data_IF_572955943129
#
_entry.id   IF_572955943129
#
_cell.length_a   1.000
_cell.length_b   1.000
_cell.length_c   1.000
_cell.angle_alpha   90.00
_cell.angle_beta   90.00
_cell.angle_gamma   90.00
#
_symmetry.space_group_name_H-M   'P 1'
#
loop_
_entity.id
_entity.type
_entity.pdbx_description
1 polymer ?
#
# COMPACT_ATOMS: atom_id res chain seq x y z
N UNK A 1 22.56 28.39 -23.89
CA UNK A 1 23.31 27.11 -23.10
C UNK A 1 23.96 27.23 -21.70
N UNK A 2 23.54 26.53 -20.84
CA UNK A 2 23.66 26.24 -19.27
C UNK A 2 23.07 26.75 -18.64
N UNK A 3 22.14 26.21 -18.28
CA UNK A 3 21.57 26.88 -16.73
C UNK A 3 20.34 25.25 -15.85
N UNK A 4 20.92 23.93 -16.89
CA UNK A 4 19.87 23.09 -16.56
C UNK A 4 20.68 22.25 -15.32
N UNK A 5 21.99 22.59 -15.15
CA UNK A 5 23.74 21.27 -14.34
C UNK A 5 22.72 21.80 -12.66
N UNK A 6 22.82 23.28 -12.43
CA UNK A 6 22.51 23.61 -11.28
C UNK A 6 21.29 22.72 -10.16
N UNK A 7 20.24 22.49 -10.87
CA UNK A 7 19.17 21.91 -9.75
C UNK A 7 19.20 20.60 -9.67
N UNK A 8 19.51 19.63 -10.71
CA UNK A 8 20.24 17.99 -10.24
C UNK A 8 20.46 18.20 -9.47
N UNK A 9 21.89 19.22 -9.34
CA UNK A 9 23.07 18.85 -8.29
C UNK A 9 22.23 19.02 -6.57
N UNK A 10 21.09 20.09 -6.90
CA UNK A 10 21.06 19.91 -5.15
C UNK A 10 19.90 18.72 -5.00
N UNK A 11 19.16 18.80 -5.92
CA UNK A 11 18.41 17.15 -5.47
C UNK A 11 19.07 16.20 -5.29
N UNK A 12 20.27 16.03 -5.99
CA UNK A 12 21.15 14.37 -5.95
C UNK A 12 22.20 14.99 -4.40
N UNK A 13 22.18 16.20 -4.42
CA UNK A 13 22.68 16.46 -2.75
C UNK A 13 22.21 16.15 -1.35
N UNK A 14 20.73 16.34 -1.79
CA UNK A 14 19.71 16.40 -0.67
C UNK A 14 19.64 14.75 -0.48
N UNK A 15 19.78 13.74 -1.75
CA UNK A 15 19.45 12.51 -1.44
C UNK A 15 20.61 11.87 -0.96
N UNK A 16 21.96 12.31 -1.65
CA UNK A 16 23.36 11.94 -0.63
C UNK A 16 23.40 12.56 0.57
N UNK A 17 22.52 13.52 1.15
CA UNK A 17 23.53 13.72 2.51
C UNK A 17 22.00 12.65 3.08
N UNK A 18 21.29 12.53 3.04
CA UNK A 18 20.18 11.30 3.14
C UNK A 18 21.05 9.57 3.49
N UNK A 19 21.72 9.33 2.52
CA UNK A 19 22.61 8.31 2.55
C UNK A 19 24.14 8.54 2.80
N UNK A 20 24.63 9.54 3.08
CA UNK A 20 25.75 9.73 3.79
C UNK A 20 26.24 9.59 5.55
N UNK A 21 24.70 9.59 5.70
CA UNK A 21 24.58 9.53 7.71
C UNK A 21 24.70 8.05 8.07
N UNK A 22 24.80 7.46 6.72
CA UNK A 22 25.23 5.64 7.06
C UNK A 22 26.33 5.03 7.07
N UNK A 23 27.22 5.52 7.00
CA UNK A 23 28.86 5.14 6.92
C UNK A 23 29.28 5.62 8.14
N UNK A 24 28.94 5.83 9.06
CA UNK A 24 29.57 6.19 10.60
C UNK A 24 28.97 5.41 11.76
N UNK A 25 28.18 4.61 11.61
CA UNK A 25 28.42 3.72 12.96
C UNK A 25 28.25 2.45 12.84
N UNK A 26 29.87 2.18 13.32
CA UNK A 26 30.44 0.66 13.58
C UNK A 26 29.68 0.04 14.23
N UNK A 27 29.08 -1.28 14.08
CA UNK A 27 28.31 -2.23 15.26
C UNK A 27 29.69 -3.19 15.94
N UNK A 28 29.71 -2.88 17.18
CA UNK A 28 30.10 -4.36 17.86
C UNK A 28 29.43 -5.36 18.14
N UNK A 29 29.97 -6.63 17.89
CA UNK A 29 29.12 -8.23 18.27
C UNK A 29 28.80 -8.46 19.73
N UNK A 30 27.61 -8.25 19.76
CA UNK A 30 26.51 -8.67 20.78
C UNK A 30 27.65 -10.35 21.40
N UNK A 31 27.64 -10.83 22.85
CA UNK A 31 27.71 -12.10 23.27
C UNK A 31 26.09 -12.41 22.93
N UNK A 32 26.61 -14.04 22.84
CA UNK A 32 25.90 -15.46 22.99
C UNK A 32 25.57 -15.77 24.72
N UNK A 33 24.16 -15.51 24.78
CA UNK A 33 23.64 -15.89 26.14
C UNK A 33 22.28 -17.05 25.74
N UNK A 34 22.87 -18.39 26.07
CA UNK A 34 22.42 -19.42 25.91
C UNK A 34 20.66 -19.00 26.99
N UNK A 35 19.33 -19.29 26.19
CA UNK A 35 18.17 -19.07 27.22
C UNK A 35 17.42 -20.44 26.89
N UNK A 36 16.89 -20.60 28.36
CA UNK A 36 16.34 -22.55 28.40
C UNK A 36 15.08 -21.96 27.79
N UNK A 37 14.44 -22.98 26.95
CA UNK A 37 12.98 -23.09 26.02
C UNK A 37 12.27 -23.36 27.58
N UNK A 38 10.86 -22.54 27.29
CA UNK A 38 9.52 -22.58 27.76
C UNK A 38 8.64 -23.53 27.23
N UNK A 39 8.43 -24.77 27.41
CA UNK A 39 7.36 -25.28 26.40
C UNK A 39 6.08 -24.84 26.42
N UNK A 40 6.24 -24.23 25.04
CA UNK A 40 4.49 -23.45 24.95
C UNK A 40 3.12 -24.95 24.63
N UNK A 41 2.67 -24.81 25.54
CA UNK A 41 0.82 -25.20 24.97
C UNK A 41 0.40 -24.84 23.43
N UNK A 42 0.34 -25.86 22.40
CA UNK A 42 -0.53 -25.30 21.30
C UNK A 42 -1.80 -24.47 21.59
N UNK A 43 -2.10 -23.44 20.99
CA UNK A 43 -3.14 -22.53 21.39
C UNK A 43 -4.07 -23.66 20.52
N UNK A 44 -5.73 -23.50 21.53
CA UNK A 44 -6.48 -24.56 20.86
C UNK A 44 -7.23 -23.36 19.72
N UNK A 45 -7.29 -24.06 18.53
CA UNK A 45 -7.75 -23.39 17.59
C UNK A 45 -9.42 -23.43 17.83
N UNK A 46 -9.66 -21.89 18.17
CA UNK A 46 -11.33 -22.23 18.18
C UNK A 46 -12.18 -21.88 16.87
N UNK A 47 -12.39 -22.90 15.60
CA UNK A 47 -13.31 -22.49 14.78
C UNK A 47 -14.38 -21.79 15.21
N UNK A 48 -14.18 -20.70 14.71
CA UNK A 48 -15.64 -19.93 14.81
C UNK A 48 -16.19 -20.05 13.82
N UNK A 49 -17.42 -20.59 14.54
CA UNK A 49 -18.69 -21.16 13.57
C UNK A 49 -19.65 -19.77 13.51
N UNK A 50 -18.90 -18.98 12.41
CA UNK A 50 -20.02 -17.77 12.22
C UNK A 50 -20.67 -18.30 11.47
N UNK A 51 -21.94 -18.10 11.29
CA UNK A 51 -23.28 -18.62 10.69
C UNK A 51 -22.91 -17.82 8.90
N UNK A 52 -23.18 -18.21 7.91
CA UNK A 52 -23.65 -17.58 6.96
C UNK A 52 -23.81 -16.52 6.14
N UNK A 53 -24.39 -15.86 7.15
CA UNK A 53 -25.54 -14.58 7.31
C UNK A 53 -23.97 -13.18 8.00
N UNK A 54 -23.24 -13.72 8.64
CA UNK A 54 -21.97 -13.00 9.06
C UNK A 54 -20.96 -12.69 8.52
N UNK A 55 -20.63 -13.32 7.36
CA UNK A 55 -19.24 -13.44 6.50
C UNK A 55 -19.24 -11.51 5.88
N UNK A 56 -18.20 -10.87 6.11
CA UNK A 56 -18.08 -9.63 5.47
C UNK A 56 -17.94 -9.90 3.60
N UNK A 57 -17.93 -10.68 2.99
CA UNK A 57 -17.87 -11.30 1.65
C UNK A 57 -16.67 -11.41 1.06
N UNK A 58 -16.46 -11.11 0.13
CA UNK A 58 -15.29 -11.82 -0.76
C UNK A 58 -14.20 -10.45 -1.15
N UNK A 59 -13.05 -10.55 -0.45
CA UNK A 59 -12.16 -9.08 -1.79
C UNK A 59 -11.58 -10.28 -2.42
N UNK A 60 -11.00 -8.88 -3.46
CA UNK A 60 -9.58 -8.97 -4.81
C UNK A 60 -8.85 -8.04 -3.89
N UNK A 61 -7.66 -8.68 -3.49
CA UNK A 61 -6.03 -7.49 -3.11
C UNK A 61 -5.15 -7.28 -4.41
N UNK A 62 -5.43 -6.71 -5.01
CA UNK A 62 -4.15 -6.30 -5.98
C UNK A 62 -2.75 -5.97 -5.60
N UNK A 63 -1.90 -6.85 -5.75
CA UNK A 63 -0.96 -6.70 -5.13
C UNK A 63 -0.90 -7.43 -3.84
N UNK A 64 -1.39 -8.16 -3.68
CA UNK A 64 -1.29 -8.62 -2.24
C UNK A 64 -0.18 -9.77 -1.54
N UNK A 65 0.72 -9.93 -2.51
CA UNK A 65 2.21 -10.41 -2.44
C UNK A 65 3.31 -9.00 -2.07
N UNK A 66 2.73 -8.00 -1.89
CA UNK A 66 3.31 -6.71 -1.84
C UNK A 66 3.61 -6.57 -0.25
N UNK A 67 4.61 -5.14 0.12
CA UNK A 67 4.20 -5.10 1.67
C UNK A 67 3.29 -4.71 2.29
N UNK A 68 2.18 -3.92 1.56
CA UNK A 68 1.27 -3.61 2.04
C UNK A 68 -0.35 -4.37 2.01
N UNK A 69 0.18 -5.05 0.94
CA UNK A 69 -1.06 -6.42 0.28
C UNK A 69 -1.00 -7.31 1.23
N UNK A 70 0.17 -7.96 1.47
CA UNK A 70 0.09 -9.02 1.97
C UNK A 70 -0.58 -9.03 4.47
N UNK A 71 0.09 -7.29 4.54
CA UNK A 71 -0.94 -7.28 5.79
C UNK A 71 -2.58 -6.73 5.65
N UNK A 72 -2.69 -6.44 4.08
CA UNK A 72 -4.32 -6.14 3.92
C UNK A 72 -4.37 -7.70 3.82
N UNK A 73 -4.44 -8.30 3.04
CA UNK A 73 -4.42 -9.55 3.49
C UNK A 73 -4.90 -10.63 4.28
N UNK A 74 -3.72 -10.49 5.25
CA UNK A 74 -3.83 -10.83 6.65
C UNK A 74 -5.01 -10.40 7.30
N UNK A 75 -4.91 -9.05 7.59
CA UNK A 75 -6.22 -9.03 8.28
C UNK A 75 -7.54 -8.99 7.83
N UNK A 76 -7.81 -8.55 6.33
CA UNK A 76 -9.07 -9.53 5.81
C UNK A 76 -9.48 -10.69 6.50
N UNK A 77 -8.54 -11.49 6.42
CA UNK A 77 -8.95 -12.70 6.81
C UNK A 77 -9.29 -13.04 8.45
N UNK A 78 -8.55 -12.16 9.13
CA UNK A 78 -8.68 -11.86 10.85
C UNK A 78 -10.44 -11.26 10.93
N UNK A 79 -10.68 -10.16 10.56
CA UNK A 79 -12.17 -9.62 10.12
C UNK A 79 -13.23 -10.53 9.58
N UNK A 80 -12.80 -11.81 8.93
CA UNK A 80 -13.49 -12.96 8.37
C UNK A 80 -14.02 -12.51 6.87
N UNK A 81 -13.02 -11.75 6.02
CA UNK A 81 -13.63 -11.91 4.79
C UNK A 81 -12.95 -13.11 3.74
N UNK A 82 -13.54 -13.60 2.93
CA UNK A 82 -12.92 -14.59 2.06
C UNK A 82 -11.44 -13.62 1.34
N UNK A 83 -10.56 -13.87 1.23
CA UNK A 83 -10.03 -13.16 0.26
C UNK A 83 -9.04 -13.87 -1.03
N UNK A 84 -8.94 -13.14 -2.32
CA UNK A 84 -8.23 -13.50 -3.08
C UNK A 84 -7.44 -12.34 -3.24
N UNK A 85 -6.31 -12.90 -3.65
CA UNK A 85 -4.91 -11.71 -4.01
C UNK A 85 -4.54 -11.95 -5.41
N UNK A 86 -4.43 -10.93 -6.18
CA UNK A 86 -3.70 -11.13 -7.17
C UNK A 86 -2.59 -10.50 -7.67
N UNK A 87 -1.53 -11.11 -7.97
CA UNK A 87 0.06 -11.02 -8.11
C UNK A 87 0.83 -11.20 -9.37
N UNK A 88 1.64 -10.29 -9.75
CA UNK A 88 2.74 -10.86 -11.38
C UNK A 88 3.41 -12.44 -10.63
N UNK A 89 3.20 -12.90 -9.62
CA UNK A 89 4.77 -13.72 -8.70
C UNK A 89 3.52 -14.96 -8.26
N UNK A 90 1.89 -14.76 -8.35
CA UNK A 90 1.40 -15.35 -7.51
C UNK A 90 1.38 -15.89 -5.89
N UNK A 91 2.13 -16.75 -5.49
CA UNK A 91 2.92 -16.03 -4.44
C UNK A 91 3.36 -15.51 -3.52
N UNK A 92 4.01 -14.90 -2.14
CA UNK A 92 4.71 -14.39 -1.60
C UNK A 92 5.70 -15.44 -1.36
N UNK A 93 6.96 -14.00 -1.12
CA UNK A 93 8.01 -14.72 -0.80
C UNK A 93 8.05 -15.89 0.55
N UNK A 94 8.33 -16.71 0.55
CA UNK A 94 8.82 -17.00 1.64
C UNK A 94 9.99 -16.72 2.36
N UNK A 95 10.11 -16.54 4.03
CA UNK A 95 11.11 -16.34 4.30
C UNK A 95 11.43 -17.58 5.62
N UNK A 96 12.43 -18.52 6.18
CA UNK A 96 12.96 -19.56 6.91
C UNK A 96 12.33 -19.28 8.11
N UNK A 97 11.49 -17.68 8.86
CA UNK A 97 10.39 -17.81 9.75
C UNK A 97 9.11 -17.66 9.06
N UNK A 98 8.78 -17.96 8.43
CA UNK A 98 7.46 -17.95 7.11
C UNK A 98 6.64 -19.50 7.74
N UNK A 99 7.23 -20.66 8.24
CA UNK A 99 6.81 -21.83 8.15
C UNK A 99 5.89 -22.25 9.46
N UNK A 100 6.11 -21.23 10.28
CA UNK A 100 4.74 -20.89 11.17
C UNK A 100 3.12 -19.73 10.72
N UNK A 101 3.79 -19.68 10.00
CA UNK A 101 3.02 -18.61 9.18
C UNK A 101 2.00 -19.46 8.01
N UNK A 102 2.51 -20.08 7.17
CA UNK A 102 1.72 -20.97 6.84
C UNK A 102 0.13 -21.66 6.56
N UNK A 103 -0.18 -21.54 8.30
CA UNK A 103 -1.85 -22.17 7.96
C UNK A 103 -2.56 -20.91 8.21
N UNK A 104 -1.93 -19.78 8.05
CA UNK A 104 -2.74 -18.25 7.72
C UNK A 104 -2.86 -18.02 6.54
N UNK A 105 -1.90 -18.46 5.47
CA UNK A 105 -1.43 -18.33 4.32
C UNK A 105 -2.56 -19.59 3.20
N UNK A 106 -2.45 -20.38 3.74
CA UNK A 106 -3.50 -21.51 3.00
C UNK A 106 -4.75 -20.48 3.03
N UNK A 107 -4.94 -20.14 3.93
CA UNK A 107 -6.99 -19.92 3.77
C UNK A 107 -6.98 -17.80 2.55
N UNK A 108 -6.07 -17.89 2.09
CA UNK A 108 -5.72 -17.01 1.15
C UNK A 108 -5.24 -17.50 -0.40
N UNK A 109 -6.81 -16.72 -1.13
CA UNK A 109 -6.95 -17.79 -2.70
C UNK A 109 -5.71 -16.85 -3.27
N UNK A 110 -4.18 -17.09 -3.96
CA UNK A 110 -3.18 -16.43 -4.55
C UNK A 110 -3.03 -16.94 -5.84
N UNK A 111 -3.38 -16.11 -6.35
CA UNK A 111 -3.60 -16.02 -8.13
C UNK A 111 -1.94 -15.64 -8.88
N UNK A 112 -1.64 -16.03 -9.98
CA UNK A 112 -0.54 -15.11 -10.43
C UNK A 112 -1.61 -14.59 -11.92
N UNK A 113 -0.98 -13.54 -12.34
CA UNK A 113 -1.60 -12.70 -12.95
C UNK A 113 -1.16 -11.26 -12.95
N UNK A 114 -1.37 -10.34 -14.27
CA UNK A 114 -1.08 -9.17 -14.04
C UNK A 114 -1.97 -8.69 -14.27
N UNK A 115 -2.16 -6.96 -13.56
CA UNK A 115 -3.52 -6.30 -12.85
C UNK A 115 -3.57 -4.90 -14.20
N UNK A 116 -1.88 -5.39 -14.99
CA UNK A 116 -1.97 -4.34 -16.26
C UNK A 116 -2.76 -5.06 -17.70
N UNK A 117 -2.92 -5.88 -17.54
CA UNK A 117 -4.00 -7.11 -18.24
C UNK A 117 -5.20 -6.89 -17.97
N UNK A 118 -6.98 -6.26 -18.50
CA UNK A 118 -8.02 -6.24 -18.17
C UNK A 118 -8.04 -7.78 -17.58
N UNK A 119 -8.04 -8.57 -18.53
CA UNK A 119 -8.92 -10.20 -18.63
C UNK A 119 -8.18 -11.07 -17.58
N UNK A 120 -7.35 -10.43 -16.68
CA UNK A 120 -6.85 -11.47 -15.44
C UNK A 120 -7.85 -10.87 -14.33
N UNK A 121 -7.70 -9.76 -14.60
CA UNK A 121 -8.97 -8.88 -13.41
C UNK A 121 -10.66 -9.53 -13.34
N UNK A 122 -10.72 -9.50 -14.72
CA UNK A 122 -12.29 -9.64 -15.33
C UNK A 122 -12.31 -11.43 -15.06
N UNK A 123 -11.34 -11.83 -15.32
CA UNK A 123 -11.25 -13.70 -14.96
C UNK A 123 -11.58 -13.80 -13.00
N UNK A 124 -10.98 -12.97 -12.60
CA UNK A 124 -11.18 -13.42 -11.34
C UNK A 124 -12.55 -13.04 -10.77
N UNK A 125 -13.23 -11.82 -11.11
CA UNK A 125 -14.13 -11.24 -10.58
C UNK A 125 -15.51 -11.96 -11.37
N UNK A 126 -15.26 -12.60 -12.14
CA UNK A 126 -16.27 -13.98 -12.96
C UNK A 126 -16.87 -14.77 -12.34
N UNK A 127 -15.76 -15.23 -11.22
CA UNK A 127 -15.88 -16.27 -10.60
C UNK A 127 -16.95 -15.96 -9.10
N UNK A 128 -17.72 -14.70 -8.92
CA UNK A 128 -18.61 -14.16 -8.48
C UNK A 128 -18.47 -14.17 -6.62
N UNK A 129 -19.26 -13.45 -6.27
CA UNK A 129 -19.04 -13.35 -4.44
C UNK A 129 -18.46 -11.93 -4.35
N UNK A 130 -17.80 -11.18 -5.00
CA UNK A 130 -17.06 -10.39 -4.29
C UNK A 130 -17.67 -8.83 -3.94
N UNK A 131 -16.98 -8.49 -2.64
CA UNK A 131 -18.28 -7.02 -2.71
C UNK A 131 -17.25 -5.70 -2.78
N UNK A 132 -16.12 -6.07 -3.09
CA UNK A 132 -14.77 -5.08 -2.79
C UNK A 132 -13.43 -5.37 -3.67
N UNK A 133 -13.14 -4.10 -4.27
CA UNK A 133 -10.94 -4.53 -4.34
C UNK A 133 -10.50 -3.70 -3.69
N UNK A 134 -9.13 -3.77 -3.13
CA UNK A 134 -8.26 -3.13 -2.49
C UNK A 134 -6.75 -3.48 -3.43
N UNK A 135 -6.83 -1.63 -4.23
CA UNK A 135 -5.27 -1.84 -5.20
C UNK A 135 -4.21 -1.49 -4.01
N UNK A 136 -3.19 -2.14 -3.85
CA UNK A 136 -2.39 -1.68 -3.19
C UNK A 136 -0.97 -2.28 -3.89
N UNK A 137 -1.66 -1.92 -5.20
CA UNK A 137 0.24 -2.10 -6.56
C UNK A 137 0.81 -0.52 -6.24
N UNK A 138 1.39 -0.08 -6.34
CA UNK A 138 2.38 1.06 -6.35
C UNK A 138 3.84 1.04 -6.62
N UNK A 139 4.36 1.99 -6.60
CA UNK A 139 5.79 2.08 -7.09
C UNK A 139 6.01 3.70 -6.42
N UNK A 140 6.72 3.66 -5.66
CA UNK A 140 7.66 5.18 -5.39
C UNK A 140 8.66 6.29 -6.13
N UNK A 141 9.55 4.76 -6.96
CA UNK A 141 10.52 5.57 -7.71
C UNK A 141 10.34 4.39 -9.16
N UNK A 142 9.98 5.58 -10.09
CA UNK A 142 9.36 4.57 -11.72
C UNK A 142 11.08 4.40 -12.05
N UNK A 143 11.01 3.62 -13.30
CA UNK A 143 12.62 3.51 -14.41
C UNK A 143 12.55 5.11 -14.49
N UNK A 144 11.89 5.79 -15.11
CA UNK A 144 12.35 7.23 -15.87
C UNK A 144 12.74 7.63 -14.76
N UNK A 145 12.96 7.78 -13.26
CA UNK A 145 13.84 8.18 -12.05
C UNK A 145 14.89 7.83 -12.14
N UNK A 146 15.57 6.59 -12.68
CA UNK A 146 16.99 6.52 -12.94
C UNK A 146 17.66 6.14 -11.21
N UNK A 147 16.42 5.53 -10.51
CA UNK A 147 16.42 5.44 -9.05
C UNK A 147 16.00 4.38 -8.62
N UNK A 148 14.82 3.13 -9.65
CA UNK A 148 14.31 2.48 -9.69
C UNK A 148 14.73 0.89 -8.77
N UNK A 149 16.10 0.78 -7.97
CA UNK A 149 16.76 -0.18 -7.65
C UNK A 149 16.92 0.35 -6.59
N UNK A 150 16.64 1.69 -6.06
CA UNK A 150 16.60 1.90 -4.83
C UNK A 150 15.06 1.28 -4.30
N UNK A 151 13.90 1.16 -4.99
CA UNK A 151 12.27 0.63 -4.43
C UNK A 151 12.71 -0.39 -3.47
N UNK A 152 14.03 -1.30 -3.24
CA UNK A 152 13.90 -2.44 -3.06
C UNK A 152 14.28 -2.35 -1.52
N UNK A 153 14.78 -1.14 -1.10
CA UNK A 153 15.18 -0.60 -0.06
C UNK A 153 13.90 0.46 0.64
N UNK A 154 13.64 1.14 -0.33
CA UNK A 154 12.92 2.42 0.35
C UNK A 154 11.25 1.86 0.10
N UNK A 155 10.66 1.18 -0.84
CA UNK A 155 9.34 0.55 -0.68
C UNK A 155 9.13 -0.29 0.48
N UNK A 156 9.97 -1.37 0.33
CA UNK A 156 10.05 -2.47 1.24
C UNK A 156 9.00 -3.57 0.23
N UNK A 157 8.85 -3.13 -0.99
CA UNK A 157 8.29 -4.11 -1.98
C UNK A 157 9.41 -4.87 -2.87
N UNK A 158 10.56 -5.50 -2.31
CA UNK A 158 10.74 -6.71 -2.84
C UNK A 158 10.56 -6.84 -4.49
N UNK A 159 10.23 -5.80 -5.32
CA UNK A 159 9.97 -6.19 -6.95
C UNK A 159 11.12 -5.32 -7.36
N UNK A 160 11.47 -6.46 -8.03
CA UNK A 160 12.65 -5.77 -8.87
C UNK A 160 11.92 -5.31 -10.17
N UNK A 161 12.21 -3.27 -10.38
CA UNK A 161 11.66 -3.18 -11.31
C UNK A 161 12.04 -3.63 -12.81
N UNK A 162 11.32 -3.44 -13.87
CA UNK A 162 11.77 -4.03 -15.43
C UNK A 162 11.49 -2.47 -16.38
N UNK A 163 11.44 -2.72 -17.47
CA UNK A 163 11.77 -1.18 -18.14
C UNK A 163 9.89 -0.67 -18.49
N UNK A 164 9.12 -1.66 -18.16
CA UNK A 164 7.53 -1.79 -17.73
C UNK A 164 7.38 -0.82 -16.50
N UNK A 165 8.13 -0.29 -15.83
CA UNK A 165 7.75 0.06 -13.97
C UNK A 165 7.61 1.42 -14.04
N UNK A 166 6.50 1.79 -15.23
CA UNK A 166 6.44 3.52 -15.26
C UNK A 166 5.32 3.90 -13.77
N UNK A 167 5.07 5.03 -13.30
CA UNK A 167 4.07 5.12 -12.96
C UNK A 167 2.46 5.15 -13.58
N UNK A 168 2.43 5.25 -15.17
CA UNK A 168 1.86 4.88 -15.89
C UNK A 168 1.19 3.65 -15.97
N UNK A 169 2.25 2.43 -16.15
CA UNK A 169 1.81 1.43 -16.23
C UNK A 169 1.53 0.86 -14.82
N UNK A 170 2.21 0.86 -13.64
CA UNK A 170 2.10 -0.14 -12.75
C UNK A 170 0.96 1.09 -11.32
N UNK A 171 0.71 2.16 -11.88
CA UNK A 171 -0.18 2.99 -10.66
C UNK A 171 -1.44 2.95 -11.57
N UNK A 172 -1.19 4.05 -12.90
CA UNK A 172 -2.79 4.21 -13.32
C UNK A 172 -3.32 3.18 -14.27
N UNK A 173 -2.35 2.67 -14.75
CA UNK A 173 -2.95 1.52 -15.76
C UNK A 173 -4.08 0.39 -15.10
N UNK A 174 -2.91 0.16 -14.45
CA UNK A 174 -3.85 -1.17 -13.29
C UNK A 174 -5.08 -0.79 -12.62
N UNK A 175 -4.56 0.32 -11.87
CA UNK A 175 -5.97 0.76 -11.05
C UNK A 175 -6.82 1.13 -11.94
N UNK A 176 -6.83 1.95 -13.37
CA UNK A 176 -7.79 2.49 -14.59
C UNK A 176 -8.18 0.71 -14.58
N UNK A 177 -8.03 0.09 -14.80
CA UNK A 177 -8.43 -1.68 -15.78
C UNK A 177 -9.61 -1.82 -13.83
N UNK A 178 -9.10 -1.91 -12.88
CA UNK A 178 -9.58 -2.58 -11.73
C UNK A 178 -11.21 -1.82 -11.86
N UNK A 179 -10.94 -0.55 -11.69
CA UNK A 179 -12.04 0.47 -11.12
C UNK A 179 -13.01 0.26 -12.48
N UNK A 180 -12.81 0.16 -13.85
CA UNK A 180 -13.57 -0.31 -14.97
C UNK A 180 -13.95 -1.46 -15.08
N UNK A 181 -13.78 -2.68 -14.60
CA UNK A 181 -13.97 -3.81 -14.30
C UNK A 181 -15.04 -4.10 -12.96
N UNK A 182 -14.83 -3.12 -11.92
CA UNK A 182 -15.44 -3.51 -10.72
C UNK A 182 -16.26 -2.65 -11.10
N UNK A 183 -16.48 -1.14 -12.16
CA UNK A 183 -17.92 -1.12 -12.09
C UNK A 183 -18.90 -1.44 -13.36
N UNK A 184 -18.10 -2.45 -14.15
CA UNK A 184 -18.93 -3.53 -14.68
C UNK A 184 -19.52 -4.60 -14.23
N UNK A 185 -18.87 -5.02 -13.06
CA UNK A 185 -19.10 -6.09 -12.44
C UNK A 185 -20.10 -5.22 -11.41
N UNK A 186 -20.21 -4.25 -10.75
CA UNK A 186 -21.36 -4.01 -9.81
C UNK A 186 -22.41 -3.75 -10.45
N UNK A 187 -22.35 -3.41 -11.66
CA UNK A 187 -23.62 -3.22 -12.32
C UNK A 187 -24.20 -4.58 -12.87
N UNK A 188 -23.51 -5.02 -13.06
CA UNK A 188 -24.08 -6.33 -13.77
C UNK A 188 -24.61 -7.42 -13.21
N UNK A 189 -24.15 -7.27 -11.73
CA UNK A 189 -24.19 -8.12 -10.67
C UNK A 189 -25.94 -7.44 -9.64
N UNK A 190 -25.91 -6.00 -9.82
CA UNK A 190 -26.96 -5.38 -9.25
C UNK A 190 -26.33 -5.01 -8.20
N UNK A 191 -25.05 -4.85 -7.39
CA UNK A 191 -24.57 -4.29 -6.66
C UNK A 191 -24.86 -2.80 -6.22
N UNK A 192 -25.20 -2.46 -4.84
CA UNK A 192 -25.85 -1.35 -4.47
C UNK A 192 -24.24 -0.79 -3.84
N UNK A 193 -23.32 -1.97 -3.04
CA UNK A 193 -22.00 -1.44 -2.39
C UNK A 193 -20.92 -2.23 -2.35
N UNK A 194 -20.67 -1.94 -3.63
CA UNK A 194 -19.13 -2.31 -4.58
C UNK A 194 -18.25 -1.47 -3.94
N UNK A 195 -17.16 -1.86 -2.74
CA UNK A 195 -16.36 -1.14 -2.50
C UNK A 195 -14.94 -1.14 -3.32
N UNK A 196 -13.97 0.11 -3.54
CA UNK A 196 -13.07 -0.19 -4.44
C UNK A 196 -11.91 0.96 -3.34
N UNK A 197 -11.04 0.13 -2.68
CA UNK A 197 -10.26 0.98 -1.85
C UNK A 197 -8.54 0.94 -2.57
N UNK A 198 -8.34 2.39 -2.45
CA UNK A 198 -6.97 2.97 -3.54
C UNK A 198 -6.12 3.19 -2.50
N UNK A 199 -4.78 2.75 -2.47
CA UNK A 199 -3.60 3.46 -1.67
C UNK A 199 -3.41 4.33 -2.96
N UNK A 200 -3.19 6.04 -2.27
CA UNK A 200 -2.60 6.80 -2.42
C UNK A 200 -1.47 7.44 -1.91
N UNK A 201 -1.88 9.20 -1.97
CA UNK A 201 -0.83 9.00 -0.72
C UNK A 201 -1.00 10.84 -0.56
N UNK A 202 -0.42 10.93 1.15
CA UNK A 202 -0.80 12.28 1.21
C UNK A 202 -0.65 13.39 0.71
N UNK A 203 0.92 13.42 0.11
CA UNK A 203 1.27 14.38 -0.72
C UNK A 203 0.35 14.63 -2.11
N UNK A 204 -0.57 14.01 -2.50
CA UNK A 204 -1.46 14.00 -3.66
C UNK A 204 -2.87 15.07 -3.15
N UNK A 205 -2.81 15.20 -2.03
CA UNK A 205 -3.59 16.11 -1.25
C UNK A 205 -3.14 17.76 -1.24
N UNK A 206 -1.68 18.00 -1.46
CA UNK A 206 -1.30 18.85 -1.61
C UNK A 206 -1.69 20.85 -2.20
N UNK A 207 -2.14 19.94 -3.36
CA UNK A 207 -2.84 21.43 -4.06
C UNK A 207 -4.46 21.80 -3.07
N UNK A 208 -5.25 20.82 -2.23
CA UNK A 208 -5.73 21.41 -1.49
C UNK A 208 -5.97 22.37 -0.21
N UNK A 209 -3.74 22.56 -0.22
CA UNK A 209 -3.36 22.77 1.13
C UNK A 209 -2.63 24.30 1.26
N UNK A 210 -3.23 25.33 1.43
CA UNK A 210 -2.75 26.73 1.23
C UNK A 210 -1.31 26.59 1.14
N UNK A 211 -0.21 26.75 -0.06
CA UNK A 211 0.95 26.87 -0.29
C UNK A 211 1.79 25.58 -0.65
N UNK A 212 0.81 24.42 -1.00
CA UNK A 212 0.86 23.04 -1.55
C UNK A 212 1.62 22.96 -3.05
N UNK A 213 0.93 23.96 -3.66
CA UNK A 213 1.19 23.97 -5.36
C UNK A 213 2.77 24.70 -5.10
N UNK A 214 3.08 25.67 -4.29
CA UNK A 214 4.72 26.01 -4.19
C UNK A 214 5.55 24.81 -4.00
N UNK A 215 4.80 24.20 -2.73
CA UNK A 215 5.72 22.94 -2.53
C UNK A 215 6.37 21.80 -3.67
N UNK A 216 4.74 21.51 -4.03
CA UNK A 216 5.12 20.38 -5.18
C UNK A 216 5.82 21.21 -6.26
N UNK A 217 5.83 22.57 -6.45
CA UNK A 217 6.49 23.51 -7.56
C UNK A 217 8.45 22.87 -7.42
N UNK A 218 8.43 22.46 -6.27
CA UNK A 218 10.07 22.35 -6.09
C UNK A 218 10.62 21.07 -6.08
N UNK A 219 9.59 20.19 -6.19
CA UNK A 219 9.87 18.70 -6.13
C UNK A 219 10.37 18.37 -7.13
N UNK A 220 11.26 17.17 -7.39
CA UNK A 220 11.45 16.92 -8.07
C UNK A 220 10.82 16.19 -9.67
N UNK A 221 10.74 15.94 -10.88
CA UNK A 221 9.78 15.72 -11.54
C UNK A 221 9.31 14.44 -11.55
N UNK A 222 10.21 13.08 -11.66
CA UNK A 222 9.27 11.68 -10.79
C UNK A 222 8.73 12.00 -9.68
N UNK A 223 8.72 12.99 -8.86
CA UNK A 223 7.81 12.83 -7.67
C UNK A 223 6.35 13.50 -8.62
N UNK A 224 6.70 14.92 -9.03
CA UNK A 224 5.47 14.87 -10.08
C UNK A 224 4.45 14.32 -10.54
N UNK A 225 5.48 13.58 -11.19
CA UNK A 225 4.77 12.29 -12.70
C UNK A 225 4.11 11.28 -11.37
N UNK A 226 4.90 11.15 -10.25
CA UNK A 226 3.89 10.23 -9.49
C UNK A 226 2.64 10.88 -8.30
N UNK A 227 2.52 11.69 -8.32
CA UNK A 227 1.56 13.08 -7.79
C UNK A 227 0.31 12.70 -9.03
N UNK A 228 0.80 12.82 -10.04
CA UNK A 228 -0.03 13.32 -11.06
C UNK A 228 -1.09 11.87 -11.20
N UNK A 229 -0.28 10.73 -11.79
CA UNK A 229 -0.84 9.53 -11.42
C UNK A 229 -1.61 8.82 -10.44
N UNK A 230 -1.30 9.39 -9.02
CA UNK A 230 -2.21 9.10 -8.13
C UNK A 230 -3.39 10.11 -7.85
N UNK A 231 -3.58 11.35 -8.79
CA UNK A 231 -4.76 12.04 -8.40
C UNK A 231 -5.28 11.47 -9.21
N UNK A 232 -4.76 10.99 -11.06
CA UNK A 232 -5.57 10.65 -11.83
C UNK A 232 -6.37 9.22 -11.61
N UNK A 233 -6.17 8.79 -10.66
CA UNK A 233 -6.56 7.42 -10.41
C UNK A 233 -7.67 7.95 -9.00
N UNK A 234 -7.35 8.67 -8.42
CA UNK A 234 -8.73 9.61 -7.71
C UNK A 234 -9.64 9.84 -8.34
N UNK A 235 -9.60 10.43 -9.14
CA UNK A 235 -10.66 11.53 -10.15
C UNK A 235 -11.17 10.46 -10.83
N UNK A 236 -10.75 9.21 -11.56
CA UNK A 236 -11.15 8.10 -12.01
C UNK A 236 -12.03 7.12 -10.87
N UNK A 237 -11.48 7.09 -9.79
CA UNK A 237 -12.36 6.43 -8.91
C UNK A 237 -13.52 7.30 -8.77
N UNK A 238 -13.94 8.36 -8.00
CA UNK A 238 -14.42 9.48 -8.02
C UNK A 238 -15.74 9.57 -9.34
N UNK A 239 -15.24 9.74 -10.04
CA UNK A 239 -16.20 9.78 -11.41
C UNK A 239 -16.93 8.42 -11.59
N UNK A 240 -16.05 7.04 -10.94
CA UNK A 240 -17.30 5.79 -11.06
C UNK A 240 -17.93 5.77 -9.92
N UNK A 241 -18.35 6.87 -8.52
CA UNK A 241 -19.32 6.79 -8.04
C UNK A 241 -20.63 6.77 -8.45
N UNK A 242 -21.83 6.58 -7.95
CA UNK A 242 -22.09 5.93 -7.01
C UNK A 242 -22.04 4.45 -7.27
N UNK A 243 -22.12 3.87 -8.78
CA UNK A 243 -22.07 2.67 -8.98
C UNK A 243 -21.00 1.47 -8.40
N UNK A 244 -19.65 2.02 -8.07
CA UNK A 244 -18.86 1.65 -6.85
C UNK A 244 -18.21 2.91 -5.80
N UNK A 245 -18.41 2.34 -4.72
CA UNK A 245 -17.91 3.26 -3.41
C UNK A 245 -16.55 3.67 -3.05
N UNK A 246 -16.31 4.84 -3.01
CA UNK A 246 -14.94 5.17 -3.28
C UNK A 246 -14.26 4.86 -1.65
N UNK A 247 -13.27 4.81 -1.65
CA UNK A 247 -12.17 4.50 -0.58
C UNK A 247 -10.94 5.07 -0.82
N UNK A 248 -10.59 6.15 -0.89
CA UNK A 248 -9.39 6.50 -1.17
C UNK A 248 -8.31 7.06 0.12
N UNK A 249 -7.17 6.20 0.61
CA UNK A 249 -6.55 6.37 1.43
C UNK A 249 -5.24 6.95 1.05
N UNK A 250 -5.09 7.64 1.85
CA UNK A 250 -3.49 9.08 1.72
C UNK A 250 -2.76 8.47 2.95
N UNK A 251 -2.25 7.77 2.91
CA UNK A 251 -0.99 7.57 3.74
C UNK A 251 0.46 8.24 3.40
N UNK A 252 0.92 9.11 4.60
CA UNK A 252 2.01 9.09 4.08
C UNK A 252 3.04 8.39 4.13
N UNK A 253 4.31 8.36 4.85
CA UNK A 253 4.93 7.24 4.72
C UNK A 253 4.63 5.65 5.28
N UNK A 254 5.00 4.57 5.08
CA UNK A 254 4.27 3.91 5.61
C UNK A 254 5.68 2.67 5.76
N UNK A 255 5.74 2.57 6.98
CA UNK A 255 6.39 1.77 7.87
C UNK A 255 6.16 0.50 8.19
N UNK A 256 7.12 -0.55 8.74
CA UNK A 256 7.07 -1.83 9.46
C UNK A 256 8.21 -1.55 10.43
N UNK A 257 7.02 -2.06 12.28
CA UNK A 257 8.50 -1.87 13.12
C UNK A 257 9.37 -3.36 13.23
N UNK A 258 9.08 -4.18 12.39
CA UNK A 258 9.99 -5.45 12.20
C UNK A 258 11.08 -4.90 11.20
N UNK A 259 11.22 -4.24 10.97
CA UNK A 259 12.40 -3.55 9.30
C UNK A 259 13.18 -2.01 9.81
N UNK A 260 13.84 -2.39 10.89
CA UNK A 260 14.87 -1.24 11.33
C UNK A 260 15.31 -0.46 10.49
N UNK A 261 15.75 -0.69 9.22
CA UNK A 261 16.20 0.04 7.88
C UNK A 261 15.18 1.00 7.94
N UNK A 262 13.61 0.76 8.28
CA UNK A 262 12.66 2.24 7.64
C UNK A 262 12.91 3.13 8.61
N UNK A 263 13.33 3.22 9.82
CA UNK A 263 13.43 3.93 11.00
C UNK A 263 14.05 5.11 10.70
N UNK A 264 14.92 5.48 10.29
CA UNK A 264 15.85 6.60 9.92
C UNK A 264 14.80 7.45 8.79
N UNK A 265 14.35 6.79 7.94
CA UNK A 265 13.41 7.65 7.02
C UNK A 265 12.08 7.77 8.15
N UNK A 266 11.56 7.29 8.55
CA UNK A 266 10.44 7.32 9.78
C UNK A 266 10.94 8.79 10.71
N UNK A 267 12.22 8.71 11.18
CA UNK A 267 12.10 9.81 12.00
C UNK A 267 12.69 11.21 11.43
N UNK A 268 13.22 11.37 10.28
CA UNK A 268 12.66 12.31 9.25
C UNK A 268 11.34 13.18 9.17
N UNK A 269 10.71 12.32 9.26
CA UNK A 269 9.25 12.48 8.67
C UNK A 269 8.31 12.66 10.12
N UNK A 270 8.91 12.25 11.03
CA UNK A 270 8.57 12.17 12.52
C UNK A 270 8.58 13.93 12.57
N UNK A 271 9.96 14.09 12.68
CA UNK A 271 10.59 15.33 12.92
C UNK A 271 10.30 16.37 12.11
N UNK A 272 10.10 16.18 11.33
CA UNK A 272 9.09 17.70 10.27
C UNK A 272 7.79 17.87 10.54
N UNK A 273 7.14 16.60 11.04
CA UNK A 273 6.17 16.84 11.38
C UNK A 273 5.66 17.49 13.11
N UNK A 274 6.62 17.18 13.99
CA UNK A 274 7.09 17.62 15.43
C UNK A 274 7.24 19.01 15.40
N UNK A 275 7.82 19.86 14.30
CA UNK A 275 8.36 21.13 14.28
C UNK A 275 7.07 21.81 13.17
N UNK A 276 6.01 21.28 13.00
CA UNK A 276 4.73 21.38 12.51
C UNK A 276 4.43 22.25 10.95
N UNK A 277 5.55 21.67 10.13
CA UNK A 277 5.46 21.56 8.97
C UNK A 277 4.32 20.96 8.22
N UNK A 278 3.52 21.90 7.77
CA UNK A 278 1.83 21.43 7.32
C UNK A 278 1.17 20.66 6.63
N UNK A 279 3.09 20.48 5.75
CA UNK A 279 3.01 19.33 4.27
C UNK A 279 3.16 18.19 4.78
N UNK A 280 3.32 17.56 5.78
CA UNK A 280 4.07 16.27 6.55
C UNK A 280 2.95 15.30 7.12
N UNK A 281 2.37 14.63 6.64
CA UNK A 281 1.77 13.77 8.14
C UNK A 281 2.55 13.02 8.53
N UNK A 282 2.19 12.46 9.59
CA UNK A 282 3.17 11.32 10.42
C UNK A 282 3.04 10.12 10.29
N UNK A 283 3.95 9.20 9.52
CA UNK A 283 4.34 8.36 9.41
C UNK A 283 3.27 7.01 10.07
N UNK A 284 2.42 5.75 8.83
CA UNK A 284 1.73 5.06 9.03
C UNK A 284 2.67 3.99 8.83
N UNK A 285 1.96 3.18 10.36
CA UNK A 285 2.68 1.72 10.53
C UNK A 285 1.46 1.43 9.48
N UNK A 286 2.11 -0.54 8.56
CA UNK A 286 1.55 -0.84 7.68
C UNK A 286 0.59 -1.54 8.58
N UNK A 287 0.23 -2.30 9.67
CA UNK A 287 -0.53 -2.60 10.27
C UNK A 287 -1.94 -1.58 11.01
N UNK A 288 -1.14 -0.80 11.12
CA UNK A 288 -2.66 0.15 10.78
C UNK A 288 -2.78 0.43 9.68
N UNK A 289 -2.66 0.73 8.72
CA UNK A 289 -3.17 1.43 7.70
C UNK A 289 -3.84 0.10 6.94
N UNK A 290 -3.32 -1.16 7.34
CA UNK A 290 -4.12 -1.99 6.44
C UNK A 290 -5.37 -2.87 7.41
N UNK A 291 -5.65 -2.25 8.28
CA UNK A 291 -6.70 -2.39 9.92
C UNK A 291 -7.76 -0.71 9.00
N UNK A 292 -7.21 0.13 8.85
CA UNK A 292 -7.90 1.33 8.36
C UNK A 292 -8.71 0.23 6.80
N UNK A 293 -8.01 0.01 6.14
CA UNK A 293 -8.48 -0.33 5.08
C UNK A 293 -9.35 -1.30 4.75
N UNK A 294 -9.40 -2.42 6.15
CA UNK A 294 -10.43 -3.38 5.77
C UNK A 294 -11.30 -3.01 6.71
N UNK A 295 -11.04 -1.90 7.72
CA UNK A 295 -12.60 -1.38 8.54
C UNK A 295 -13.23 -0.54 7.48
N UNK A 296 -13.20 0.18 6.72
CA UNK A 296 -13.51 0.97 5.58
C UNK A 296 -14.16 0.03 4.97
N UNK A 297 -13.76 -0.90 4.00
CA UNK A 297 -14.06 -1.85 3.44
C UNK A 297 -15.54 -2.69 4.43
N UNK A 298 -15.33 -2.95 5.50
CA UNK A 298 -16.46 -3.56 5.99
C UNK A 298 -17.73 -2.82 6.50
N UNK A 299 -17.21 -1.54 6.96
CA UNK A 299 -17.99 -0.29 7.38
C UNK A 299 -18.39 0.39 6.14
N UNK A 300 -20.08 0.46 5.29
CA UNK A 300 -20.77 0.68 4.66
C UNK A 300 -20.23 2.51 4.58
N UNK A 301 -21.07 2.78 5.90
CA UNK A 301 -20.66 4.53 5.76
C UNK A 301 -18.95 5.35 5.41
N UNK A 302 -18.03 4.61 5.63
CA UNK A 302 -16.89 5.15 5.18
C UNK A 302 -16.64 5.01 3.72
N UNK A 303 -16.49 6.28 2.95
CA UNK A 303 -16.66 6.69 1.62
C UNK A 303 -15.59 7.89 1.55
N UNK A 304 -15.07 7.81 0.28
CA UNK A 304 -14.51 9.33 0.12
C UNK A 304 -13.05 9.06 0.47
N UNK A 305 -12.39 10.50 0.62
CA UNK A 305 -10.65 10.66 1.03
C UNK A 305 -10.39 10.32 2.43
N UNK A 306 -9.93 9.34 2.83
CA UNK A 306 -9.63 8.90 4.18
C UNK A 306 -7.78 9.49 4.52
N UNK A 307 -7.60 10.95 4.87
CA UNK A 307 -6.35 10.92 5.27
C UNK A 307 -5.71 10.94 6.65
N UNK A 308 -4.42 11.38 7.35
CA UNK A 308 -3.94 10.81 8.88
C UNK A 308 -5.23 10.85 9.61
N UNK A 309 -5.99 12.16 9.91
CA UNK A 309 -7.16 11.61 11.05
C UNK A 309 -7.91 10.44 11.00
N UNK A 310 -8.25 10.10 9.81
CA UNK A 310 -9.08 8.97 9.59
C UNK A 310 -8.44 7.93 9.68
N UNK A 311 -6.74 7.48 8.73
CA UNK A 311 -6.58 6.59 9.62
C UNK A 311 -5.81 6.35 10.64
N UNK A 312 -5.47 6.94 11.42
CA UNK A 312 -5.46 7.13 12.91
C UNK A 312 -6.60 7.04 13.58
N UNK A 313 -7.94 7.02 13.42
CA UNK A 313 -9.16 7.07 14.19
C UNK A 313 -9.32 5.49 13.82
N UNK A 314 -9.68 4.71 12.56
CA UNK A 314 -9.45 3.55 12.08
C UNK A 314 -8.57 2.58 12.44
N UNK A 315 -7.39 3.02 12.17
CA UNK A 315 -6.64 1.98 11.89
C UNK A 315 -5.70 2.04 13.94
N UNK A 316 -5.86 2.80 14.41
CA UNK A 316 -5.23 2.64 16.00
C UNK A 316 -3.88 4.05 15.77
N UNK A 317 -3.58 4.48 16.93
CA UNK A 317 -2.43 5.00 16.68
C UNK A 317 -1.12 4.11 16.32
N UNK A 318 -0.26 4.35 15.93
CA UNK A 318 1.11 3.16 15.41
C UNK A 318 1.76 4.00 16.32
#
# INVERSE_FOLDING_TARGET
MTTTTSRSRVALQWIISFLWFRTSLSFAPATNKSCSRPRHRAPLFVKNNSSPSDSPGKILVLGGTGFLGQAVCKRALAEGFQVTSLSRRGLPPLSDEDATLLSTTFDIDFRQGDARNKASVSKILSEGGYTGIVHCIGLLLDEDSGLSLLNEFVSGSRSIPDADSTYDKITRLTAFNAIEIATEYALTNNLDDFAFCFTSAAEAGWPDIPGGELVEGILPDFMKRYLVAKRSVEAKIKDAAPTIRPIIVRPSLIYSKDRPESFFSVSAFFAGNTIGLPFIDKPVTVQALALTMVKALKDKSVSGILRYPEIERLGGTS
#
